data_IF_113696410917
#
_entry.id   IF_113696410917
#
_cell.length_a   1.000
_cell.length_b   1.000
_cell.length_c   1.000
_cell.angle_alpha   90.00
_cell.angle_beta   90.00
_cell.angle_gamma   90.00
#
_symmetry.space_group_name_H-M   'P 1'
#
loop_
_entity.id
_entity.type
_entity.pdbx_description
1 polymer ?
#
# COMPACT_ATOMS: atom_id res chain seq x y z
N UNK A 1 -5.74 -5.54 -21.63
CA UNK A 1 -5.43 -4.83 -20.18
C UNK A 1 -4.11 -5.38 -20.59
N UNK A 2 -2.98 -4.51 -20.13
CA UNK A 2 -1.72 -4.60 -20.01
C UNK A 2 -1.05 -6.17 -19.10
N UNK A 3 0.36 -6.59 -19.66
CA UNK A 3 0.43 -7.57 -18.64
C UNK A 3 0.70 -7.05 -17.12
N UNK A 4 1.28 -6.02 -17.08
CA UNK A 4 1.16 -5.36 -15.67
C UNK A 4 0.28 -5.46 -15.10
N UNK A 5 -0.99 -4.88 -15.75
CA UNK A 5 -2.31 -4.60 -15.17
C UNK A 5 -2.73 -6.20 -14.69
N UNK A 6 -2.76 -6.99 -15.72
CA UNK A 6 -3.37 -8.40 -15.59
C UNK A 6 -2.71 -8.87 -14.00
N UNK A 7 -1.19 -8.64 -14.01
CA UNK A 7 -0.20 -8.73 -12.37
C UNK A 7 -1.19 -8.34 -11.46
N UNK A 8 -1.71 -7.10 -11.46
CA UNK A 8 -2.25 -6.07 -10.51
C UNK A 8 -3.38 -6.97 -9.60
N UNK A 9 -4.39 -7.58 -10.68
CA UNK A 9 -5.67 -8.05 -10.67
C UNK A 9 -5.11 -9.16 -9.67
N UNK A 10 -4.44 -10.51 -10.54
CA UNK A 10 -3.95 -11.41 -9.56
C UNK A 10 -3.19 -11.26 -8.07
N UNK A 11 -2.26 -9.61 -8.04
CA UNK A 11 -2.44 -9.65 -6.58
C UNK A 11 -3.26 -9.48 -5.40
N UNK A 12 -3.93 -8.68 -6.57
CA UNK A 12 -5.72 -7.98 -5.63
C UNK A 12 -6.05 -9.26 -4.94
N UNK A 13 -6.51 -9.99 -5.82
CA UNK A 13 -6.92 -11.41 -5.65
C UNK A 13 -6.76 -12.16 -4.36
N UNK A 14 -5.34 -12.37 -4.48
CA UNK A 14 -4.30 -12.87 -3.55
C UNK A 14 -4.37 -12.38 -2.52
N UNK A 15 -3.92 -11.05 -2.21
CA UNK A 15 -3.61 -10.22 -1.55
C UNK A 15 -5.15 -9.62 -0.53
N UNK A 16 -6.46 -9.73 -1.47
CA UNK A 16 -7.62 -9.26 -0.63
C UNK A 16 -9.02 -9.73 -0.72
N UNK A 17 -8.91 -11.15 -1.28
CA UNK A 17 -10.34 -12.13 -1.73
C UNK A 17 -11.12 -12.08 -1.68
N UNK A 18 -11.98 -11.46 -0.46
CA UNK A 18 -13.52 -11.40 -0.62
C UNK A 18 -14.00 -9.69 -1.22
N UNK A 19 -12.51 -8.45 -0.68
CA UNK A 19 -12.26 -7.26 -1.50
C UNK A 19 -12.48 -7.63 -2.70
N UNK A 20 -11.75 -8.27 -3.39
CA UNK A 20 -11.09 -7.68 -5.02
C UNK A 20 -12.79 -8.18 -5.87
N UNK A 21 -13.94 -9.10 -5.37
CA UNK A 21 -14.80 -9.24 -5.88
C UNK A 21 -15.77 -8.31 -6.08
N UNK A 22 -15.79 -7.29 -4.92
CA UNK A 22 -16.39 -6.05 -4.76
C UNK A 22 -15.78 -4.76 -5.68
N UNK A 23 -14.35 -5.14 -5.83
CA UNK A 23 -13.28 -3.84 -6.72
C UNK A 23 -13.54 -4.45 -8.33
N UNK A 24 -13.84 -5.31 -8.54
CA UNK A 24 -13.80 -5.88 -10.03
C UNK A 24 -14.98 -5.52 -10.64
N UNK A 25 -16.20 -5.45 -9.91
CA UNK A 25 -17.69 -4.83 -9.74
C UNK A 25 -17.42 -3.50 -9.97
N UNK A 26 -17.05 -2.69 -10.01
CA UNK A 26 -16.61 -1.63 -10.23
C UNK A 26 -16.37 -1.11 -12.08
N UNK A 27 -16.87 0.05 -11.90
CA UNK A 27 -17.09 0.45 -14.08
C UNK A 27 -15.67 0.55 -14.24
N UNK A 28 -15.13 0.49 -15.31
CA UNK A 28 -13.95 1.32 -15.95
C UNK A 28 -12.97 1.21 -15.27
N UNK A 29 -12.39 3.11 -15.45
CA UNK A 29 -11.45 3.25 -14.66
C UNK A 29 -11.60 3.48 -13.42
N UNK A 30 -12.38 3.51 -12.62
CA UNK A 30 -12.51 3.60 -11.37
C UNK A 30 -11.83 2.10 -10.24
N UNK A 31 -12.21 0.93 -11.24
CA UNK A 31 -11.85 -0.26 -10.79
C UNK A 31 -10.43 -0.56 -10.88
N UNK A 32 -9.81 0.21 -12.09
CA UNK A 32 -8.11 -0.26 -12.13
C UNK A 32 -7.54 1.30 -11.06
N UNK A 33 -8.27 2.30 -11.26
CA UNK A 33 -8.07 3.26 -9.76
C UNK A 33 -8.00 2.46 -8.36
N UNK A 34 -8.89 1.89 -8.10
CA UNK A 34 -9.43 1.18 -6.79
C UNK A 34 -7.70 -0.44 -6.34
N UNK A 35 -8.17 -1.20 -7.39
CA UNK A 35 -7.27 -2.05 -7.56
C UNK A 35 -5.71 -1.29 -7.26
N UNK A 36 -5.00 -0.06 -7.97
CA UNK A 36 -3.76 -0.19 -7.87
C UNK A 36 -3.47 0.64 -6.15
N UNK A 37 -4.83 1.23 -5.57
CA UNK A 37 -4.87 1.80 -4.33
C UNK A 37 -4.89 0.89 -3.36
N UNK A 38 -5.47 -0.25 -3.28
CA UNK A 38 -5.41 -1.02 -2.55
C UNK A 38 -3.83 -1.99 -2.69
N UNK A 39 -3.56 -2.23 -3.74
CA UNK A 39 -2.00 -3.10 -3.84
C UNK A 39 -1.03 -1.75 -3.14
N UNK A 40 -1.00 -0.32 -3.28
CA UNK A 40 0.25 0.49 -2.70
C UNK A 40 -0.04 0.15 -1.27
N UNK A 41 -1.13 -0.07 -0.83
CA UNK A 41 -1.86 0.46 0.58
C UNK A 41 -0.91 -1.02 1.63
N UNK A 42 -1.53 -2.42 0.36
CA UNK A 42 -1.14 -3.46 0.65
C UNK A 42 0.17 -3.32 0.92
N UNK A 43 1.34 -2.91 0.46
CA UNK A 43 2.70 -2.41 0.24
C UNK A 43 3.04 -2.30 1.28
N UNK A 44 2.40 -1.05 1.93
CA UNK A 44 2.59 -0.46 3.08
C UNK A 44 2.63 -1.35 4.21
N UNK A 45 1.51 -1.63 4.01
CA UNK A 45 1.15 -2.93 5.51
C UNK A 45 2.35 -4.18 5.43
N UNK A 46 2.74 -4.63 4.29
CA UNK A 46 3.56 -5.52 4.25
C UNK A 46 5.13 -5.04 4.69
N UNK A 47 5.31 -4.02 4.83
CA UNK A 47 6.37 -3.22 5.22
C UNK A 47 6.28 -3.21 6.72
N UNK A 48 4.75 -2.45 7.47
CA UNK A 48 4.64 -2.46 8.59
C UNK A 48 4.29 -3.77 9.53
N UNK A 49 4.08 -4.70 9.16
CA UNK A 49 3.82 -5.92 9.59
C UNK A 49 4.94 -6.89 9.76
N UNK A 50 5.82 -6.66 8.85
CA UNK A 50 7.18 -7.62 8.96
C UNK A 50 8.15 -7.25 10.07
N UNK A 51 7.88 -7.90 10.79
CA UNK A 51 9.10 -8.12 12.63
C UNK A 51 10.00 -7.68 11.73
N UNK A 52 10.51 -8.68 10.60
CA UNK A 52 11.81 -8.75 10.86
C UNK A 52 12.71 -7.58 9.60
N UNK A 53 11.95 -6.58 9.29
CA UNK A 53 12.31 -5.52 9.08
C UNK A 53 12.87 -5.09 10.29
N UNK A 54 14.30 -4.12 10.34
CA UNK A 54 14.70 -3.21 11.68
C UNK A 54 13.95 -2.26 11.47
N UNK A 55 13.80 -1.41 12.63
CA UNK A 55 12.88 -0.05 12.66
C UNK A 55 13.88 0.93 12.48
N UNK A 56 15.10 0.74 12.31
CA UNK A 56 16.13 2.01 11.39
C UNK A 56 15.52 2.07 9.75
N UNK A 57 15.55 0.65 9.21
CA UNK A 57 15.06 0.57 7.62
C UNK A 57 13.45 0.60 7.36
N UNK A 58 12.58 0.47 8.17
CA UNK A 58 11.06 0.36 8.48
C UNK A 58 10.88 1.80 8.70
N UNK A 59 10.88 2.38 9.67
CA UNK A 59 10.72 3.94 9.44
C UNK A 59 10.94 4.45 8.71
N UNK A 60 12.30 5.21 7.90
CA UNK A 60 12.35 6.01 6.62
C UNK A 60 11.48 5.62 5.55
N UNK A 61 11.30 3.90 5.57
CA UNK A 61 10.77 3.37 4.08
C UNK A 61 9.00 3.89 4.23
N UNK A 62 8.47 3.33 5.51
CA UNK A 62 7.15 4.00 5.75
C UNK A 62 6.63 5.66 5.71
N UNK A 63 7.94 6.34 6.23
CA UNK A 63 7.35 7.96 5.81
C UNK A 63 7.78 8.50 4.85
N UNK A 64 8.55 7.15 3.33
CA UNK A 64 9.05 7.86 2.51
C UNK A 64 8.66 6.78 0.99
N UNK A 65 7.00 6.42 1.67
CA UNK A 65 6.78 4.83 0.63
C UNK A 65 6.14 5.51 -0.22
N UNK A 66 5.28 6.89 -0.52
CA UNK A 66 4.70 7.52 -1.25
C UNK A 66 5.78 8.35 -2.47
N UNK A 67 6.67 8.17 -1.80
CA UNK A 67 7.89 8.79 -3.35
C UNK A 67 8.14 7.56 -4.11
N UNK A 68 7.96 6.33 -3.61
CA UNK A 68 8.67 5.33 -4.29
C UNK A 68 7.13 4.94 -5.60
N UNK A 69 6.33 5.01 -5.42
CA UNK A 69 5.18 5.26 -6.42
C UNK A 69 5.71 5.47 -7.35
N UNK A 70 6.82 7.20 -7.78
CA UNK A 70 7.62 7.55 -8.73
C UNK A 70 8.77 7.32 -9.51
N UNK A 71 9.00 5.81 -8.82
CA UNK A 71 10.42 5.41 -8.67
C UNK A 71 10.44 4.35 -9.29
N UNK A 72 10.36 4.35 -11.06
CA UNK A 72 10.22 2.98 -11.53
C UNK A 72 10.76 1.60 -11.41
N UNK A 73 12.26 1.35 -10.91
CA UNK A 73 12.65 0.68 -10.36
C UNK A 73 12.78 0.37 -8.80
N UNK A 74 11.92 0.61 -7.83
CA UNK A 74 12.10 0.67 -6.50
C UNK A 74 11.59 -0.46 -6.46
N UNK A 75 11.95 -1.67 -5.75
CA UNK A 75 11.35 -3.06 -5.34
C UNK A 75 12.24 -3.25 -3.51
N UNK A 76 11.66 -3.63 -2.98
CA UNK A 76 12.21 -4.45 -1.76
C UNK A 76 12.01 -6.16 -2.01
N UNK A 77 13.51 -6.65 -1.63
CA UNK A 77 13.53 -8.08 -1.57
C UNK A 77 13.91 -9.00 -0.28
N UNK A 78 14.13 -8.27 0.87
CA UNK A 78 14.35 -8.75 2.06
C UNK A 78 13.02 -8.89 3.07
N UNK A 79 12.05 -8.81 2.52
CA UNK A 79 11.01 -8.85 3.40
C UNK A 79 10.17 -10.66 3.69
N UNK A 80 10.02 -10.78 4.95
CA UNK A 80 9.40 -12.29 4.76
C UNK A 80 8.16 -12.70 5.22
N UNK A 81 7.26 -11.73 5.20
CA UNK A 81 5.96 -11.49 5.11
C UNK A 81 4.96 -11.97 3.84
N UNK A 82 4.01 -12.74 4.42
CA UNK A 82 3.30 -13.63 3.41
C UNK A 82 2.84 -12.74 1.57
N UNK A 83 3.29 -11.78 1.68
CA UNK A 83 2.29 -10.96 0.75
C UNK A 83 4.08 -9.83 0.09
N UNK A 84 5.19 -10.45 1.05
CA UNK A 84 6.68 -9.90 -0.23
C UNK A 84 6.45 -9.49 -1.72
N UNK A 85 5.41 -10.16 -2.36
CA UNK A 85 5.90 -10.17 -3.96
C UNK A 85 4.87 -9.09 -3.83
N UNK A 86 4.48 -8.37 -3.45
CA UNK A 86 3.57 -6.90 -3.75
C UNK A 86 5.11 -5.70 -3.67
N UNK A 87 5.83 -5.91 -2.87
CA UNK A 87 7.33 -5.67 -2.97
C UNK A 87 8.43 -5.87 -3.94
N UNK A 88 8.13 -6.98 -3.75
CA UNK A 88 9.53 -7.64 -4.44
C UNK A 88 9.10 -6.95 -6.20
N UNK A 89 7.85 -6.95 -6.50
CA UNK A 89 7.09 -6.51 -7.95
C UNK A 89 6.52 -5.24 -8.07
N UNK A 90 6.77 -4.34 -7.07
CA UNK A 90 6.26 -3.09 -6.79
C UNK A 90 6.52 -2.39 -8.33
N UNK A 91 7.70 -2.34 -8.93
CA UNK A 91 7.81 -2.51 -10.39
C UNK A 91 6.67 -2.35 -11.65
N UNK A 92 5.83 -3.38 -11.48
CA UNK A 92 4.51 -3.33 -11.94
C UNK A 92 3.48 -2.45 -11.27
N UNK A 93 3.35 -2.53 -9.96
CA UNK A 93 2.19 -1.37 -9.18
C UNK A 93 2.30 -0.52 -9.80
N UNK A 94 3.59 0.67 -9.47
CA UNK A 94 3.89 1.65 -9.45
C UNK A 94 4.01 1.99 -11.16
N UNK A 95 4.06 1.19 -12.06
CA UNK A 95 4.00 1.40 -13.24
C UNK A 95 2.44 1.73 -13.54
N UNK A 96 1.42 0.90 -13.50
CA UNK A 96 0.36 1.19 -13.67
C UNK A 96 -0.37 2.22 -12.65
N UNK A 97 0.16 2.65 -11.33
CA UNK A 97 -0.16 3.99 -11.02
C UNK A 97 0.20 5.10 -11.52
N UNK A 98 1.20 4.95 -12.48
CA UNK A 98 1.75 6.70 -12.82
C UNK A 98 0.57 6.65 -14.22
N UNK A 99 -0.29 5.45 -14.33
CA UNK A 99 -0.51 5.73 -15.59
C UNK A 99 -1.93 6.44 -15.42
N UNK A 100 -2.89 6.01 -14.33
CA UNK A 100 -3.81 6.30 -14.07
C UNK A 100 -4.24 8.15 -14.36
N UNK A 101 -5.63 8.77 -14.10
CA UNK A 101 -5.67 9.89 -13.82
C UNK A 101 -4.86 10.71 -12.78
N UNK A 102 -4.32 11.92 -13.07
CA UNK A 102 -3.20 12.82 -12.43
C UNK A 102 -4.32 12.81 -10.56
N UNK A 103 -5.39 13.20 -10.37
CA UNK A 103 -6.03 12.75 -9.35
C UNK A 103 -6.48 11.67 -8.70
N UNK A 104 -6.02 10.63 -8.96
CA UNK A 104 -6.01 9.50 -8.27
C UNK A 104 -4.98 9.32 -8.15
N UNK A 105 -3.76 9.60 -9.05
CA UNK A 105 -2.11 9.68 -8.45
C UNK A 105 -2.31 10.42 -7.36
N UNK A 106 -2.76 11.68 -6.89
CA UNK A 106 -2.31 12.54 -6.48
C UNK A 106 -3.54 12.07 -4.57
N UNK A 107 -4.17 11.67 -5.15
CA UNK A 107 -4.95 10.89 -3.45
C UNK A 107 -4.07 9.62 -2.98
N UNK A 108 -3.77 9.13 -4.16
CA UNK A 108 -3.11 7.35 -3.85
C UNK A 108 -2.03 8.51 -3.03
N UNK A 109 -1.34 8.90 -3.37
CA UNK A 109 0.14 9.67 -2.80
C UNK A 109 0.16 10.29 -1.89
N UNK A 110 -1.16 10.97 -1.41
CA UNK A 110 -1.52 11.53 -0.42
C UNK A 110 -1.97 10.78 0.71
N UNK A 111 -3.13 9.85 0.44
CA UNK A 111 -2.99 9.01 1.48
C UNK A 111 -2.05 7.77 1.76
N UNK A 112 -1.58 7.52 0.84
CA UNK A 112 0.04 6.69 1.49
C UNK A 112 0.93 7.53 2.27
N UNK A 113 1.12 8.65 1.60
CA UNK A 113 1.74 9.10 2.66
C UNK A 113 1.47 9.56 4.32
N UNK A 114 0.23 9.53 4.50
CA UNK A 114 -0.10 9.77 5.66
C UNK A 114 -0.38 8.47 6.36
N UNK A 115 -0.93 7.13 5.76
CA UNK A 115 -1.03 6.05 6.12
C UNK A 115 0.41 5.53 6.72
N UNK A 116 1.66 5.78 6.29
CA UNK A 116 2.83 5.54 6.35
C UNK A 116 3.48 6.30 7.23
N UNK A 117 3.68 7.27 7.24
CA UNK A 117 3.70 8.69 8.35
C UNK A 117 3.17 7.86 9.88
N UNK A 118 1.76 7.52 9.80
CA UNK A 118 1.09 6.77 10.87
C UNK A 118 1.52 5.86 11.74
N UNK A 119 1.49 4.78 10.47
CA UNK A 119 2.40 3.67 11.02
C UNK A 119 3.36 4.15 11.53
N UNK A 120 4.78 4.25 11.42
CA UNK A 120 5.67 4.72 11.47
C UNK A 120 5.75 5.14 13.44
N UNK A 121 4.77 6.74 13.61
CA UNK A 121 4.51 7.22 14.65
C UNK A 121 4.04 6.13 16.01
N UNK A 122 3.71 4.40 15.09
CA UNK A 122 2.94 3.99 16.05
C UNK A 122 4.08 2.73 16.50
N UNK A 123 4.80 2.60 15.79
CA UNK A 123 6.09 1.67 15.79
C UNK A 123 7.11 1.69 17.16
N UNK A 124 7.42 2.96 17.05
CA UNK A 124 7.98 3.07 18.31
C UNK A 124 7.37 3.57 19.84
N UNK A 125 5.52 3.42 19.76
CA UNK A 125 5.15 4.25 20.40
C UNK A 125 3.97 3.21 21.03
N UNK A 126 3.98 2.31 22.14
CA UNK A 126 2.56 1.33 22.69
C UNK A 126 1.33 2.52 22.09
N UNK A 127 0.50 1.40 22.24
CA UNK A 127 -1.04 1.96 22.70
C UNK A 127 -1.41 1.97 23.91
N UNK A 128 -1.64 2.87 24.21
CA UNK A 128 -2.06 3.01 25.86
C UNK A 128 -3.19 3.57 26.06
N UNK A 129 -4.22 4.48 25.39
CA UNK A 129 -5.55 5.06 25.46
C UNK A 129 -6.57 4.79 24.70
N UNK A 130 -8.00 5.00 24.94
CA UNK A 130 -8.53 4.95 23.72
C UNK A 130 -8.40 5.61 22.51
N UNK A 131 -8.17 6.82 22.98
CA UNK A 131 -7.54 8.11 22.01
C UNK A 131 -6.45 7.63 20.96
N UNK A 132 -5.73 6.83 21.47
CA UNK A 132 -4.34 6.40 21.32
C UNK A 132 -4.93 4.87 19.85
N UNK A 133 -5.76 4.43 20.70
CA UNK A 133 -6.35 3.48 19.59
C UNK A 133 -7.20 4.10 18.45
N UNK A 134 -8.14 4.75 18.42
CA UNK A 134 -8.57 5.21 17.70
C UNK A 134 -7.61 6.16 16.52
N UNK A 135 -6.35 6.93 16.63
CA UNK A 135 -5.67 7.63 16.35
C UNK A 135 -4.52 6.25 15.68
N UNK A 136 -4.44 5.11 15.84
CA UNK A 136 -3.93 4.07 15.09
C UNK A 136 -4.98 3.74 14.01
N UNK A 137 -6.50 2.93 14.40
CA UNK A 137 -7.27 2.71 13.71
C UNK A 137 -7.40 3.97 12.05
N UNK A 138 -7.16 5.38 12.45
CA UNK A 138 -7.55 6.17 11.55
C UNK A 138 -6.91 5.90 10.35
N UNK A 139 -5.33 6.13 11.02
CA UNK A 139 -4.10 5.46 9.57
C UNK A 139 -4.25 4.48 9.39
N UNK A 140 -4.13 2.64 10.16
CA UNK A 140 -4.00 1.41 9.81
C UNK A 140 -5.44 1.15 8.69
N UNK A 141 -6.87 2.05 9.06
CA UNK A 141 -7.86 0.93 7.95
C UNK A 141 -9.13 2.04 8.10
N UNK A 142 -8.96 3.51 8.53
CA UNK A 142 -10.27 4.40 8.28
C UNK A 142 -9.60 5.36 6.83
N UNK A 143 -7.92 5.23 7.02
CA UNK A 143 -7.72 5.88 5.62
C UNK A 143 -7.55 5.30 4.69
N UNK A 144 -7.46 3.68 4.70
CA UNK A 144 -7.31 3.05 3.74
C UNK A 144 -8.32 2.31 3.26
N UNK A 145 -9.74 2.48 3.62
CA UNK A 145 -10.94 2.30 3.23
C UNK A 145 -11.80 3.36 2.81
#
# INVERSE_FOLDING_TARGET
>A
MSDSLQTCYKYLDETCRSFAAIIQALDGELRDAVCIFCLVIRAVDTVEDDMTISLETKIPMLHNFHTYLYQADWRFTESKDKHHQVLEDFPMISQEFRKLPAVCQEVTADICHKVGAGMAEFLGKPVESLLDWDQYCHYATALAM
#
